data_IF_206238398746
#
_entry.id   IF_206238398746
#
_cell.length_a   1.000
_cell.length_b   1.000
_cell.length_c   1.000
_cell.angle_alpha   90.00
_cell.angle_beta   90.00
_cell.angle_gamma   90.00
#
_symmetry.space_group_name_H-M   'P 1'
#
loop_
_entity.id
_entity.type
_entity.pdbx_description
1 polymer ?
#
# COMPACT_ATOMS: atom_id res chain seq x y z
N UNK A 1 4.39 10.58 10.57
CA UNK A 1 4.20 9.41 9.58
C UNK A 1 5.41 8.78 9.40
N UNK A 2 5.98 7.37 9.55
CA UNK A 2 7.19 6.77 8.65
C UNK A 2 6.24 5.43 7.93
N UNK A 3 6.63 4.88 7.47
CA UNK A 3 6.52 4.08 6.88
C UNK A 3 7.92 2.64 6.97
N UNK A 4 7.63 1.70 7.12
CA UNK A 4 8.46 0.69 7.56
C UNK A 4 8.36 -0.27 6.69
N UNK A 5 9.47 -0.86 6.03
CA UNK A 5 9.82 -1.99 5.11
C UNK A 5 10.33 -2.95 5.91
N UNK A 6 9.70 -4.12 6.36
CA UNK A 6 9.79 -4.79 6.99
C UNK A 6 10.77 -6.47 6.42
N UNK A 7 10.46 -6.96 5.10
CA UNK A 7 10.95 -7.54 4.13
C UNK A 7 10.24 -7.03 2.66
N UNK A 8 11.08 -7.65 1.48
CA UNK A 8 10.86 -7.92 0.32
C UNK A 8 11.16 -9.28 -0.36
N UNK A 9 10.67 -10.03 -0.54
CA UNK A 9 10.57 -11.81 -0.77
C UNK A 9 10.31 -11.55 -2.37
N UNK A 10 11.11 -12.14 -3.42
CA UNK A 10 10.77 -12.46 -4.37
C UNK A 10 10.85 -14.19 -4.41
N UNK A 11 9.74 -14.35 -5.49
CA UNK A 11 9.25 -16.21 -5.35
C UNK A 11 9.04 -16.22 -6.70
N UNK A 12 9.46 -17.09 -7.36
CA UNK A 12 8.71 -18.04 -8.68
C UNK A 12 7.85 -19.12 -8.73
N UNK A 13 6.37 -19.18 -9.04
CA UNK A 13 5.78 -20.16 -8.83
C UNK A 13 6.01 -21.47 -9.85
N UNK A 14 6.90 -22.50 -9.88
CA UNK A 14 7.74 -23.34 -10.44
C UNK A 14 7.23 -23.93 -11.57
N UNK A 15 5.54 -24.11 -11.20
CA UNK A 15 4.61 -24.39 -12.77
C UNK A 15 3.78 -23.48 -13.24
N UNK A 16 4.17 -22.31 -13.04
CA UNK A 16 3.61 -20.83 -14.22
C UNK A 16 4.62 -20.29 -14.78
N UNK A 17 4.51 -20.34 -16.24
CA UNK A 17 5.93 -19.73 -17.16
C UNK A 17 5.34 -18.71 -16.98
N UNK A 18 6.12 -17.48 -16.69
CA UNK A 18 6.16 -16.00 -16.47
C UNK A 18 5.66 -15.49 -15.08
N UNK A 19 5.64 -16.62 -14.35
CA UNK A 19 5.05 -15.91 -12.54
C UNK A 19 6.38 -15.96 -11.99
N UNK A 20 6.86 -14.47 -12.06
CA UNK A 20 7.61 -13.59 -10.87
C UNK A 20 7.12 -13.09 -10.49
N UNK A 21 7.35 -13.16 -9.15
CA UNK A 21 6.64 -12.11 -8.12
C UNK A 21 7.48 -11.73 -7.04
N UNK A 22 7.33 -10.56 -6.52
CA UNK A 22 7.75 -9.64 -5.61
C UNK A 22 6.69 -9.46 -4.37
N UNK A 23 6.90 -10.10 -2.72
CA UNK A 23 6.12 -9.70 -1.98
C UNK A 23 7.32 -8.42 -1.00
N UNK A 24 6.41 -7.28 -1.04
CA UNK A 24 6.76 -6.50 -0.63
C UNK A 24 5.69 -6.28 0.75
N UNK A 25 6.27 -6.39 2.27
CA UNK A 25 6.13 -6.20 3.48
C UNK A 25 6.03 -5.04 4.30
N UNK A 26 5.80 -4.55 4.18
CA UNK A 26 5.56 -3.00 5.41
C UNK A 26 4.72 -2.53 6.43
N UNK A 27 4.77 -1.64 7.28
CA UNK A 27 4.43 -1.06 8.12
C UNK A 27 4.01 0.33 8.27
N UNK A 28 2.73 1.05 9.15
CA UNK A 28 3.14 2.30 9.54
C UNK A 28 3.14 2.85 10.91
N UNK A 29 3.84 3.45 11.36
CA UNK A 29 3.67 4.03 12.73
C UNK A 29 2.41 4.80 12.97
N UNK A 30 1.45 5.11 11.93
CA UNK A 30 0.44 5.83 11.89
C UNK A 30 -1.03 5.28 11.81
N UNK A 31 -2.24 5.15 11.95
CA UNK A 31 -3.23 4.69 11.23
C UNK A 31 -3.20 4.93 9.83
N UNK A 32 -3.72 4.59 8.66
CA UNK A 32 -3.67 4.40 7.58
C UNK A 32 -5.16 4.66 6.53
N UNK A 33 -5.31 4.82 5.66
CA UNK A 33 -6.59 5.06 4.89
C UNK A 33 -6.34 4.68 3.54
N UNK A 34 -5.16 5.30 2.77
CA UNK A 34 -4.77 3.78 1.70
C UNK A 34 -3.32 4.39 1.52
N UNK A 35 -2.70 3.51 0.98
CA UNK A 35 -1.12 3.32 0.31
C UNK A 35 -0.84 2.88 -0.66
N UNK A 36 0.37 3.13 -1.57
CA UNK A 36 0.84 2.90 -3.11
C UNK A 36 2.30 2.77 -2.89
N UNK A 37 2.08 1.85 -3.59
CA UNK A 37 3.81 1.27 -3.94
C UNK A 37 4.41 1.97 -5.92
N UNK A 38 4.97 2.35 -5.85
CA UNK A 38 6.16 3.26 -6.96
C UNK A 38 6.56 3.07 -7.40
N UNK A 39 7.41 2.61 -8.74
CA UNK A 39 8.69 2.37 -9.24
C UNK A 39 8.88 3.79 -9.30
N UNK A 40 10.18 3.87 -9.30
CA UNK A 40 11.39 5.02 -9.73
C UNK A 40 10.62 6.28 -9.39
N UNK A 41 9.73 6.43 -8.93
CA UNK A 41 9.04 7.57 -8.20
C UNK A 41 9.62 8.26 -7.26
N UNK A 42 9.71 9.96 -6.99
CA UNK A 42 9.88 10.36 -6.04
C UNK A 42 8.80 10.86 -5.14
N UNK A 43 7.47 10.59 -5.32
CA UNK A 43 6.48 11.11 -4.74
C UNK A 43 5.44 9.80 -4.82
N UNK A 44 4.34 9.77 -3.86
CA UNK A 44 3.31 9.21 -4.17
C UNK A 44 2.42 9.18 -5.51
N UNK A 45 2.50 10.31 -6.34
CA UNK A 45 2.14 10.35 -7.36
C UNK A 45 2.91 10.63 -8.91
N UNK A 46 4.43 10.33 -8.49
CA UNK A 46 5.49 10.17 -9.49
C UNK A 46 5.93 8.99 -9.66
N UNK A 47 6.34 8.57 -11.01
CA UNK A 47 6.79 7.19 -11.19
C UNK A 47 5.81 6.53 -11.64
N UNK A 48 6.06 5.01 -11.81
CA UNK A 48 4.80 3.81 -12.24
C UNK A 48 4.43 3.50 -11.22
N UNK A 49 2.89 2.98 -11.12
CA UNK A 49 2.29 3.00 -9.85
C UNK A 49 2.24 1.37 -10.45
N UNK A 50 2.88 0.29 -9.11
CA UNK A 50 2.62 -1.11 -9.58
C UNK A 50 1.59 -1.25 -8.10
N UNK A 51 0.99 -1.08 -7.80
CA UNK A 51 0.19 -1.72 -6.79
C UNK A 51 -0.34 -0.23 -5.85
N UNK A 52 -1.60 -0.67 -5.78
CA UNK A 52 -2.11 0.52 -4.55
C UNK A 52 -3.31 -0.50 -3.95
N UNK A 53 -3.88 0.48 -2.65
CA UNK A 53 -5.04 0.39 -1.77
C UNK A 53 -5.19 1.61 -1.90
N UNK A 54 -6.08 2.42 -2.25
CA UNK A 54 -7.20 3.10 -1.76
C UNK A 54 -8.38 2.47 -1.03
N UNK A 55 -9.12 2.70 0.17
CA UNK A 55 -10.44 2.73 0.43
C UNK A 55 -11.50 3.60 0.34
N UNK A 56 -11.96 3.19 -1.00
CA UNK A 56 -12.50 3.74 -1.64
C UNK A 56 -14.12 4.28 -0.90
N UNK A 57 -14.87 5.40 -1.26
CA UNK A 57 -15.92 5.56 0.03
C UNK A 57 -17.02 4.95 -0.92
N UNK A 58 -16.99 5.53 -1.77
CA UNK A 58 -18.10 4.82 -3.42
C UNK A 58 -18.66 3.34 -2.90
N UNK A 59 -18.23 2.57 -1.98
CA UNK A 59 -18.72 1.04 -2.04
C UNK A 59 -19.38 0.49 -1.33
N UNK A 60 -19.74 1.40 0.27
CA UNK A 60 -20.26 1.54 1.04
C UNK A 60 -21.58 1.26 1.31
N UNK A 61 -22.45 0.35 1.87
CA UNK A 61 -23.44 -0.31 1.92
C UNK A 61 -24.00 0.57 3.44
N UNK A 62 -25.79 0.85 2.77
CA UNK A 62 -25.93 1.42 4.20
C UNK A 62 -26.38 0.63 5.31
N UNK A 63 -25.84 -0.81 5.80
CA UNK A 63 -25.76 -1.21 6.89
C UNK A 63 -24.57 -1.02 7.72
N UNK A 64 -23.39 -0.10 6.89
CA UNK A 64 -22.42 0.52 7.62
C UNK A 64 -23.12 1.83 8.07
N UNK A 65 -24.30 2.74 8.12
CA UNK A 65 -24.46 3.96 8.45
C UNK A 65 -25.05 3.53 9.85
N UNK A 66 -25.57 2.23 10.66
CA UNK A 66 -25.74 2.39 11.67
C UNK A 66 -24.97 2.08 12.90
N UNK A 67 -23.58 2.00 12.40
CA UNK A 67 -22.39 2.52 13.10
C UNK A 67 -21.67 3.74 13.29
N UNK A 68 -22.19 4.64 12.46
CA UNK A 68 -21.43 6.04 12.60
C UNK A 68 -22.10 7.19 13.35
N UNK A 69 -22.93 6.81 14.24
CA UNK A 69 -23.42 8.06 15.27
C UNK A 69 -22.37 8.40 16.43
N UNK A 70 -21.12 7.61 16.56
CA UNK A 70 -19.76 7.95 17.45
C UNK A 70 -18.37 7.83 16.62
N UNK A 71 -18.49 7.26 15.66
CA UNK A 71 -17.55 7.23 14.66
C UNK A 71 -17.06 8.22 13.36
N UNK A 72 -16.22 8.74 13.38
CA UNK A 72 -15.96 9.10 11.77
C UNK A 72 -15.67 8.04 11.18
N UNK A 73 -15.71 8.09 9.47
CA UNK A 73 -15.38 7.33 8.27
C UNK A 73 -14.04 6.53 8.69
N UNK A 74 -12.83 7.58 8.82
CA UNK A 74 -11.48 7.26 8.78
C UNK A 74 -11.45 6.65 9.98
N UNK A 75 -12.12 6.24 10.76
CA UNK A 75 -12.08 5.76 12.27
C UNK A 75 -12.55 4.17 12.07
N UNK A 76 -13.53 3.74 11.29
CA UNK A 76 -14.46 2.93 10.48
C UNK A 76 -13.34 1.95 9.84
N UNK A 77 -12.75 2.62 9.03
CA UNK A 77 -12.38 1.92 7.58
C UNK A 77 -10.65 2.12 7.49
N UNK A 78 -10.03 3.00 8.69
CA UNK A 78 -8.11 2.85 8.77
C UNK A 78 -7.94 1.08 8.73
N UNK A 79 -6.67 1.35 8.55
CA UNK A 79 -5.63 0.36 8.92
C UNK A 79 -5.09 0.73 9.99
N UNK A 80 -5.15 -0.22 11.14
CA UNK A 80 -4.37 0.74 12.21
C UNK A 80 -2.91 0.50 12.36
N UNK A 81 -2.33 1.41 12.79
CA UNK A 81 -0.93 1.22 12.88
C UNK A 81 -0.32 0.40 13.52
N UNK A 82 1.32 -0.37 12.79
CA UNK A 82 1.79 -1.68 13.05
C UNK A 82 0.84 -2.71 12.19
N UNK A 83 -0.04 -2.95 11.64
CA UNK A 83 -0.57 -3.51 11.09
C UNK A 83 0.13 -3.94 9.64
N UNK A 84 0.41 -5.33 9.60
CA UNK A 84 1.62 -5.64 8.43
C UNK A 84 0.55 -5.75 7.31
N UNK A 85 1.38 -5.21 6.36
CA UNK A 85 0.77 -4.90 5.06
C UNK A 85 1.17 -5.77 4.17
N UNK A 86 1.06 -6.82 3.25
CA UNK A 86 1.44 -7.76 2.35
C UNK A 86 1.00 -7.35 1.10
N UNK A 87 1.62 -6.76 -0.35
CA UNK A 87 0.99 -6.29 -1.28
C UNK A 87 2.13 -7.01 -2.15
N UNK A 88 1.74 -7.51 -3.27
CA UNK A 88 2.11 -8.53 -4.38
C UNK A 88 2.92 -7.51 -5.82
N UNK A 89 3.74 -7.36 -6.43
CA UNK A 89 3.76 -6.85 -7.03
C UNK A 89 4.66 -7.65 -8.60
N UNK A 90 3.79 -7.47 -9.57
CA UNK A 90 4.01 -8.65 -10.42
C UNK A 90 5.07 -7.98 -11.55
N UNK A 91 6.44 -9.31 -11.33
CA UNK A 91 7.26 -8.98 -12.21
C UNK A 91 7.42 -8.86 -13.55
N UNK A 92 6.52 -8.62 -14.66
CA UNK A 92 6.32 -8.08 -15.75
C UNK A 92 6.40 -6.93 -15.42
N UNK A 93 5.95 -6.29 -14.50
CA UNK A 93 5.87 -4.51 -13.94
C UNK A 93 7.28 -4.15 -13.69
N UNK A 94 8.32 -4.97 -13.57
CA UNK A 94 9.18 -4.79 -13.51
C UNK A 94 10.49 -4.92 -14.96
N UNK A 95 11.48 -3.95 -14.46
CA UNK A 95 12.16 -4.19 -15.77
C UNK A 95 13.57 -4.41 -15.48
N UNK A 96 14.10 -4.71 -16.60
CA UNK A 96 15.76 -6.28 -16.39
C UNK A 96 16.37 -4.76 -15.90
N UNK A 97 17.51 -5.07 -14.72
CA UNK A 97 18.17 -4.64 -14.12
C UNK A 97 17.71 -4.40 -12.45
N UNK A 98 18.04 -3.43 -12.47
CA UNK A 98 17.57 -2.45 -10.96
C UNK A 98 16.81 -1.82 -11.06
N UNK A 99 15.23 -2.26 -10.04
CA UNK A 99 14.71 -1.44 -9.86
C UNK A 99 14.07 -0.70 -8.68
N UNK A 100 13.74 0.60 -8.27
CA UNK A 100 13.63 1.19 -7.14
C UNK A 100 12.22 0.96 -6.80
N UNK A 101 12.17 0.86 -5.59
CA UNK A 101 10.70 0.15 -5.06
C UNK A 101 10.64 1.25 -4.10
N UNK A 102 9.42 2.37 -4.22
CA UNK A 102 9.01 3.03 -2.95
C UNK A 102 7.91 2.96 -2.57
N UNK A 103 7.33 2.97 -1.07
CA UNK A 103 6.08 2.63 -0.52
C UNK A 103 5.96 3.88 0.19
N UNK A 104 4.23 4.56 -0.07
CA UNK A 104 4.26 5.39 0.30
C UNK A 104 2.87 5.06 1.08
N UNK A 105 2.85 5.82 2.04
CA UNK A 105 1.59 5.40 3.14
C UNK A 105 0.41 6.84 3.08
N UNK A 106 -0.76 7.14 3.36
CA UNK A 106 -1.80 8.16 3.92
C UNK A 106 -2.07 8.37 4.84
N UNK A 107 -2.17 8.74 5.99
CA UNK A 107 -2.89 8.62 7.16
C UNK A 107 -4.53 8.91 7.13
N UNK A 108 -5.07 8.74 8.20
CA UNK A 108 -6.17 9.11 8.69
C UNK A 108 -6.85 10.86 8.62
N UNK A 109 -5.56 11.69 8.32
CA UNK A 109 -5.37 13.14 8.16
C UNK A 109 -4.96 13.94 7.02
N UNK A 110 -5.19 12.65 5.85
CA UNK A 110 -5.07 12.98 4.67
C UNK A 110 -3.40 13.48 3.69
N UNK A 111 -2.30 13.10 4.82
CA UNK A 111 -0.83 13.38 3.95
C UNK A 111 -0.70 12.57 3.75
N UNK A 112 0.11 12.48 3.01
CA UNK A 112 1.71 11.19 2.40
C UNK A 112 2.64 11.12 3.07
N UNK A 113 3.03 10.22 3.43
CA UNK A 113 4.24 10.03 3.86
C UNK A 113 5.18 10.13 2.80
N UNK A 114 6.04 10.81 3.29
CA UNK A 114 7.47 11.31 3.01
C UNK A 114 8.46 10.26 2.22
N UNK A 115 9.37 10.18 0.97
CA UNK A 115 9.91 9.05 0.35
C UNK A 115 10.98 8.92 1.83
N UNK A 116 11.13 7.77 2.17
CA UNK A 116 12.41 7.25 3.01
C UNK A 116 13.73 7.69 2.36
N UNK A 117 14.41 8.08 2.59
CA UNK A 117 15.80 8.87 1.99
C UNK A 117 16.99 7.66 2.17
#
# INVERSE_FOLDING_TARGET
>A
MSVSILSVNRYRLSYMSGFDSALVTFESDSDLTAWRIMKDGSSYDTGTLLEELTKDWSNLSDETWGAQSTKSWNELLKLDAGTDVVAQINAAELDLGTNTINVYAKDTSGNWSLRES
#
